data_IF_129023502609
#
_entry.id   IF_129023502609
#
_cell.length_a   1.000
_cell.length_b   1.000
_cell.length_c   1.000
_cell.angle_alpha   90.00
_cell.angle_beta   90.00
_cell.angle_gamma   90.00
#
_symmetry.space_group_name_H-M   'P 1'
#
loop_
_entity.id
_entity.type
_entity.pdbx_description
1 polymer ?
#
# COMPACT_ATOMS: atom_id res chain seq x y z
N UNK A 1 -7.92 21.45 0.94
CA UNK A 1 -8.46 20.54 0.10
C UNK A 1 -7.71 20.69 -1.29
N UNK A 2 -7.59 21.54 -2.42
CA UNK A 2 -7.88 21.20 -3.76
C UNK A 2 -5.93 20.76 -3.46
N UNK A 3 -4.98 21.46 -2.71
CA UNK A 3 -3.74 20.68 -2.24
C UNK A 3 -3.63 19.22 -1.83
N UNK A 4 -4.91 18.80 -1.47
CA UNK A 4 -4.97 17.52 -1.01
C UNK A 4 -5.27 16.53 -1.88
N UNK A 5 -6.09 16.70 -2.85
CA UNK A 5 -6.35 16.19 -4.43
C UNK A 5 -5.58 15.76 -5.16
N UNK A 6 -4.50 16.90 -6.03
CA UNK A 6 -3.83 17.31 -6.52
C UNK A 6 -2.70 15.94 -5.80
N UNK A 7 -2.23 16.20 -4.70
CA UNK A 7 -1.13 15.00 -3.69
C UNK A 7 -1.66 13.48 -4.11
N UNK A 8 -3.18 13.20 -4.17
CA UNK A 8 -3.47 11.73 -4.21
C UNK A 8 -3.65 11.39 -5.23
N UNK A 9 -3.86 12.18 -6.81
CA UNK A 9 -3.94 11.87 -7.74
C UNK A 9 -2.37 11.60 -8.64
N UNK A 10 -1.65 12.70 -7.80
CA UNK A 10 0.06 12.25 -8.44
C UNK A 10 0.64 11.03 -7.92
N UNK A 11 0.44 10.95 -7.09
CA UNK A 11 0.52 9.80 -6.09
C UNK A 11 0.07 8.18 -6.76
N UNK A 12 -1.01 8.14 -7.27
CA UNK A 12 -1.57 7.34 -7.85
C UNK A 12 -1.12 6.59 -8.96
N UNK A 13 -0.74 7.86 -9.83
CA UNK A 13 -0.09 7.78 -10.91
C UNK A 13 1.69 7.33 -10.56
N UNK A 14 2.47 7.86 -10.14
CA UNK A 14 3.49 7.47 -9.46
C UNK A 14 3.39 5.49 -9.08
N UNK A 15 2.74 5.45 -8.50
CA UNK A 15 2.41 4.10 -8.18
C UNK A 15 2.21 3.35 -9.34
N UNK A 16 1.08 3.72 -10.39
CA UNK A 16 0.86 2.38 -10.93
C UNK A 16 1.79 2.66 -12.56
N UNK A 17 2.62 3.71 -12.57
CA UNK A 17 4.22 3.67 -13.15
C UNK A 17 5.44 3.01 -12.44
N UNK A 18 5.42 2.93 -11.39
CA UNK A 18 6.42 2.21 -10.72
C UNK A 18 5.86 0.40 -10.69
N UNK A 19 4.52 0.13 -10.66
CA UNK A 19 4.16 -1.38 -10.57
C UNK A 19 4.41 -1.79 -12.11
N UNK A 20 4.51 -0.76 -13.07
CA UNK A 20 5.14 -1.69 -14.69
C UNK A 20 6.27 -1.16 -14.70
N UNK A 21 7.36 -0.51 -14.08
CA UNK A 21 8.09 -0.44 -14.29
C UNK A 21 9.58 -1.69 -13.46
N UNK A 22 9.12 -1.69 -12.12
CA UNK A 22 9.39 -2.93 -10.79
C UNK A 22 9.61 -4.09 -11.55
N UNK A 23 10.45 -4.67 -11.48
CA UNK A 23 10.47 -6.23 -12.61
C UNK A 23 9.49 -6.99 -11.17
N UNK A 24 8.58 -7.74 -11.35
CA UNK A 24 8.18 -8.60 -10.52
C UNK A 24 8.57 -9.41 -9.90
N UNK A 25 8.81 -9.70 -8.56
CA UNK A 25 9.28 -11.54 -7.93
C UNK A 25 8.17 -12.17 -7.73
N UNK A 26 8.07 -13.48 -8.35
CA UNK A 26 7.00 -14.01 -7.63
C UNK A 26 7.56 -14.62 -6.49
N UNK A 27 6.73 -14.53 -4.96
CA UNK A 27 7.33 -15.45 -4.00
C UNK A 27 5.70 -16.38 -3.85
N UNK A 28 6.54 -17.63 -3.87
CA UNK A 28 5.45 -18.28 -3.03
C UNK A 28 4.85 -18.28 -1.78
N UNK A 29 3.74 -18.19 -1.79
CA UNK A 29 2.50 -18.28 -1.03
C UNK A 29 1.97 -19.32 -0.73
N UNK A 30 1.98 -20.59 0.58
CA UNK A 30 1.31 -21.56 0.90
C UNK A 30 -0.11 -21.26 0.47
N UNK A 31 -0.38 -22.13 -0.47
CA UNK A 31 -2.02 -22.28 -0.47
C UNK A 31 -2.74 -22.43 0.87
N UNK A 32 -3.54 -22.19 0.97
CA UNK A 32 -4.74 -22.58 2.05
C UNK A 32 -4.74 -23.58 2.67
N UNK A 33 -5.01 -25.01 1.63
CA UNK A 33 -5.10 -25.80 2.50
C UNK A 33 -3.63 -26.11 3.00
N UNK A 34 -2.75 -25.97 2.85
CA UNK A 34 -1.29 -26.44 3.48
C UNK A 34 -1.26 -24.94 4.66
N UNK A 35 -1.78 -23.95 5.20
CA UNK A 35 -1.92 -23.31 6.13
C UNK A 35 -2.58 -23.81 7.14
N UNK A 36 -3.88 -24.65 6.19
CA UNK A 36 -5.08 -25.13 7.36
C UNK A 36 -4.62 -26.49 8.04
N UNK A 37 -3.77 -27.13 6.62
CA UNK A 37 -2.91 -28.77 7.68
C UNK A 37 -1.90 -28.38 8.42
N UNK A 38 -1.31 -27.07 8.42
CA UNK A 38 -0.41 -26.75 9.46
C UNK A 38 -0.94 -26.21 10.88
N UNK A 39 -1.98 -25.95 10.75
CA UNK A 39 -3.16 -25.08 11.79
C UNK A 39 -3.48 -26.68 13.30
N UNK A 40 -3.07 -27.75 12.57
CA UNK A 40 -3.36 -28.91 13.43
C UNK A 40 -5.05 -28.73 14.19
N UNK A 41 -5.20 -29.39 15.46
CA UNK A 41 -6.55 -29.20 15.96
C UNK A 41 -6.30 -28.46 16.87
N UNK A 42 -6.13 -27.06 16.42
CA UNK A 42 -5.88 -25.97 17.69
C UNK A 42 -7.60 -25.97 17.87
N UNK A 43 -8.19 -25.53 19.66
CA UNK A 43 -9.46 -25.13 19.84
C UNK A 43 -9.78 -24.01 19.96
N UNK A 44 -8.53 -22.73 20.33
CA UNK A 44 -8.68 -21.01 20.25
C UNK A 44 -8.24 -20.78 19.30
N UNK A 45 -8.48 -19.64 18.26
CA UNK A 45 -7.52 -18.83 17.79
C UNK A 45 -8.00 -17.20 17.55
N UNK A 46 -6.66 -16.65 17.20
CA UNK A 46 -6.82 -15.03 17.35
C UNK A 46 -6.30 -14.52 16.23
N UNK A 47 -6.92 -13.64 15.54
CA UNK A 47 -6.44 -12.83 14.46
C UNK A 47 -5.76 -11.36 14.39
N UNK A 48 -4.48 -11.46 14.34
CA UNK A 48 -4.04 -10.58 14.47
C UNK A 48 -3.83 -9.37 13.47
N UNK A 49 -4.85 -8.35 13.36
CA UNK A 49 -4.36 -7.64 11.85
C UNK A 49 -3.52 -6.81 11.41
N UNK A 50 -2.59 -6.56 10.70
CA UNK A 50 -1.34 -6.18 10.19
C UNK A 50 -1.94 -4.75 9.14
N UNK A 51 -3.09 -4.63 9.12
CA UNK A 51 -3.41 -3.51 8.47
C UNK A 51 -2.94 -2.54 8.35
N UNK A 52 -2.04 -1.96 9.00
CA UNK A 52 -1.00 -0.69 8.77
C UNK A 52 0.11 -1.42 8.76
N UNK A 53 0.31 -2.76 8.20
CA UNK A 53 2.34 -2.95 8.79
C UNK A 53 2.85 -2.40 7.82
N UNK A 54 2.60 -2.35 6.43
CA UNK A 54 2.80 -1.49 5.49
C UNK A 54 3.65 -0.08 5.69
N UNK A 55 3.81 0.38 7.11
CA UNK A 55 4.02 1.60 7.33
C UNK A 55 5.41 1.07 8.23
N UNK A 56 5.30 -0.10 8.59
CA UNK A 56 6.10 -0.29 9.48
C UNK A 56 7.66 -0.61 9.10
N UNK A 57 7.39 -0.74 7.42
CA UNK A 57 8.41 -1.65 6.72
C UNK A 57 9.14 -0.27 6.74
N UNK A 58 10.45 0.16 6.09
CA UNK A 58 11.33 1.06 5.19
C UNK A 58 11.38 0.64 3.99
N UNK A 59 10.65 1.26 3.07
CA UNK A 59 11.76 0.94 1.81
C UNK A 59 12.97 0.97 2.09
N UNK A 60 13.62 0.24 0.62
CA UNK A 60 15.33 0.33 0.36
C UNK A 60 15.65 1.33 0.11
N UNK A 61 16.51 2.41 0.35
CA UNK A 61 16.99 3.53 0.50
C UNK A 61 17.16 4.02 -1.21
N UNK A 62 17.91 2.97 -1.86
CA UNK A 62 18.15 3.09 -3.41
C UNK A 62 16.84 2.50 -4.55
N UNK A 63 15.61 2.17 -3.75
CA UNK A 63 14.35 2.10 -4.35
C UNK A 63 13.44 3.73 -3.88
N UNK A 64 13.42 4.50 -3.26
CA UNK A 64 12.64 5.37 -2.67
C UNK A 64 12.95 6.59 -3.65
N UNK A 65 13.92 6.57 -4.90
CA UNK A 65 13.94 7.57 -5.79
C UNK A 65 12.73 7.29 -7.04
N UNK A 66 12.11 5.98 -7.13
CA UNK A 66 11.17 5.56 -7.76
C UNK A 66 9.76 6.28 -7.22
N UNK A 67 9.73 6.38 -6.47
CA UNK A 67 8.59 7.18 -5.42
C UNK A 67 8.69 8.44 -5.27
N UNK A 68 9.30 9.21 -5.83
CA UNK A 68 9.72 11.29 -5.63
C UNK A 68 8.27 11.61 -6.93
N UNK A 69 7.55 12.41 -5.81
CA UNK A 69 6.56 13.49 -6.45
C UNK A 69 7.17 14.61 -6.20
N UNK A 70 6.41 15.27 -7.03
CA UNK A 70 6.88 17.00 -6.86
C UNK A 70 4.99 17.85 -7.19
N UNK A 71 5.17 18.03 -5.99
CA UNK A 71 4.16 20.04 -5.82
C UNK A 71 4.30 20.71 -5.79
N UNK A 72 3.33 21.47 -5.86
CA UNK A 72 3.55 23.21 -5.72
C UNK A 72 4.26 23.31 -4.80
N UNK A 73 4.45 23.08 -3.88
CA UNK A 73 5.40 23.38 -2.60
C UNK A 73 6.78 22.35 -2.51
N UNK A 74 7.35 22.01 -3.09
CA UNK A 74 8.14 21.15 -3.61
C UNK A 74 8.27 19.60 -3.51
N UNK A 75 9.36 19.21 -3.78
CA UNK A 75 9.55 17.49 -3.63
C UNK A 75 9.46 16.63 -2.56
N UNK A 76 8.72 15.57 -2.53
CA UNK A 76 8.42 14.94 -1.85
C UNK A 76 8.69 13.40 -2.09
N UNK A 77 9.54 12.67 -0.89
CA UNK A 77 9.77 11.14 -1.30
C UNK A 77 9.38 10.53 -0.28
N UNK A 78 8.40 9.13 -0.81
CA UNK A 78 8.33 8.41 0.21
C UNK A 78 8.86 7.20 1.00
N UNK A 79 8.83 7.31 2.45
CA UNK A 79 9.65 6.42 3.21
C UNK A 79 8.78 5.13 3.39
N UNK A 80 7.99 4.87 3.40
CA UNK A 80 7.48 3.08 4.25
C UNK A 80 6.13 2.72 2.47
N UNK A 81 6.13 1.93 2.69
CA UNK A 81 5.20 1.28 0.99
C UNK A 81 3.76 1.77 1.13
N UNK A 82 3.31 2.00 -0.16
CA UNK A 82 2.29 2.28 -0.48
C UNK A 82 1.42 1.25 -0.73
N UNK A 83 -0.58 1.34 -0.39
CA UNK A 83 -1.05 0.66 -0.40
C UNK A 83 -2.49 1.46 -1.08
N UNK A 84 -3.45 0.93 -1.92
CA UNK A 84 -4.67 1.66 -2.23
C UNK A 84 -5.30 2.12 -0.79
N UNK A 85 -5.48 1.28 0.34
CA UNK A 85 -6.19 1.31 1.39
C UNK A 85 -5.80 2.48 1.92
N UNK A 86 -4.32 3.02 1.85
CA UNK A 86 -3.87 4.43 2.90
C UNK A 86 -4.55 5.70 2.00
N UNK A 87 -4.63 5.66 0.75
CA UNK A 87 -5.47 6.52 -0.02
C UNK A 87 -6.99 6.73 0.31
N UNK A 88 -7.51 5.75 0.56
CA UNK A 88 -9.24 5.65 0.97
C UNK A 88 -9.02 5.82 2.66
N UNK A 89 -8.16 5.75 3.83
CA UNK A 89 -8.47 5.73 4.51
C UNK A 89 -8.33 7.18 5.18
N UNK A 90 -7.66 8.18 4.28
CA UNK A 90 -7.37 9.38 4.78
C UNK A 90 -8.16 10.28 3.79
N UNK A 91 -9.15 9.87 2.96
CA UNK A 91 -10.55 10.63 2.41
C UNK A 91 -11.34 9.13 2.19
N UNK A 92 -12.80 9.48 3.02
CA UNK A 92 -13.45 8.48 2.52
C UNK A 92 -14.11 9.33 1.26
N UNK A 93 -14.73 8.41 -0.09
CA UNK A 93 -15.56 8.91 -0.96
C UNK A 93 -16.69 9.92 -0.41
N UNK A 94 -16.60 11.08 -0.71
CA UNK A 94 -17.41 11.81 -0.53
C UNK A 94 -18.91 11.48 -0.96
N UNK A 95 -19.91 11.89 -0.44
CA UNK A 95 -21.15 11.52 -0.62
C UNK A 95 -22.20 11.38 -2.15
N UNK A 96 -21.31 11.24 -3.07
CA UNK A 96 -21.60 11.58 -4.73
C UNK A 96 -21.41 9.54 -5.15
N UNK A 97 -20.75 8.86 -4.34
CA UNK A 97 -20.54 7.40 -4.87
C UNK A 97 -21.67 6.74 -3.74
N UNK A 98 -22.85 6.90 -3.71
CA UNK A 98 -23.90 5.65 -3.27
C UNK A 98 -25.13 5.78 -4.32
N UNK A 99 -24.71 5.56 -5.40
CA UNK A 99 -25.94 4.75 -6.32
C UNK A 99 -25.64 3.72 -7.27
#
# INVERSE_FOLDING_TARGET
MELEIEHSLEQDIIKKLANQTIPRRLIQHPTIDVVLNERGVSTVFFHLDKSKGHHQGELKESSRKTTTFSTHIGLYRRRGLITERDQRLKYPKGPSESI
#
